data_IF_836177434069
#
_entry.id   IF_836177434069
#
_cell.length_a   1.000
_cell.length_b   1.000
_cell.length_c   1.000
_cell.angle_alpha   90.00
_cell.angle_beta   90.00
_cell.angle_gamma   90.00
#
_symmetry.space_group_name_H-M   'P 1'
#
loop_
_entity.id
_entity.type
_entity.pdbx_description
1 polymer ?
#
# COMPACT_ATOMS: atom_id res chain seq x y z
N UNK A 1 69.94 1.90 16.50
CA UNK A 1 68.98 1.00 15.79
C UNK A 1 67.87 2.01 15.37
N UNK A 2 68.15 1.70 14.00
CA UNK A 2 66.97 2.99 13.35
C UNK A 2 66.42 2.27 12.59
N UNK A 3 65.06 2.24 12.34
CA UNK A 3 64.13 1.31 11.38
C UNK A 3 63.73 2.01 10.26
N UNK A 4 63.38 0.96 9.38
CA UNK A 4 63.34 1.22 8.02
C UNK A 4 61.87 1.65 8.03
N UNK A 5 61.70 2.86 7.04
CA UNK A 5 60.39 2.84 5.86
C UNK A 5 60.74 2.72 4.90
N UNK A 6 59.41 1.75 4.60
CA UNK A 6 58.86 1.27 3.06
C UNK A 6 57.94 1.89 2.83
N UNK A 7 58.09 2.60 1.34
CA UNK A 7 57.25 3.01 1.01
C UNK A 7 56.36 2.17 0.24
N UNK A 8 55.05 2.10 -0.14
CA UNK A 8 54.53 1.08 -1.18
C UNK A 8 53.35 1.87 -1.79
N UNK A 9 53.73 2.20 -3.34
CA UNK A 9 52.84 2.87 -4.17
C UNK A 9 52.42 1.99 -5.29
N UNK A 10 50.87 2.39 -5.63
CA UNK A 10 50.40 1.82 -6.80
C UNK A 10 49.39 0.84 -6.30
N UNK A 11 48.32 0.73 -7.14
CA UNK A 11 47.53 1.35 -8.29
C UNK A 11 46.42 0.50 -7.96
N UNK A 12 45.21 1.41 -7.75
CA UNK A 12 43.53 0.63 -8.35
C UNK A 12 43.03 1.03 -9.49
N UNK A 13 42.44 0.01 -10.28
CA UNK A 13 42.02 0.37 -11.41
C UNK A 13 40.93 1.00 -11.07
N UNK A 14 40.35 1.88 -12.33
CA UNK A 14 39.34 2.31 -12.40
C UNK A 14 38.03 1.59 -12.90
N UNK A 15 37.06 1.46 -11.89
CA UNK A 15 35.68 0.54 -12.03
C UNK A 15 34.93 1.85 -13.35
N UNK A 16 34.66 0.68 -14.30
CA UNK A 16 33.83 1.62 -15.72
C UNK A 16 32.68 1.75 -14.98
N UNK A 17 32.07 2.57 -14.75
CA UNK A 17 30.52 2.89 -14.56
C UNK A 17 29.34 1.53 -15.34
N UNK A 18 29.01 0.54 -15.02
CA UNK A 18 27.79 0.23 -15.51
C UNK A 18 26.78 0.60 -15.81
N UNK A 19 25.93 0.45 -17.16
CA UNK A 19 24.70 0.97 -17.04
C UNK A 19 23.51 0.66 -16.37
N UNK A 20 23.07 1.90 -16.36
CA UNK A 20 21.61 2.00 -15.47
C UNK A 20 20.20 1.16 -16.28
N UNK A 21 19.98 0.83 -15.16
CA UNK A 21 19.20 -0.44 -15.22
C UNK A 21 17.67 0.12 -16.10
N UNK A 22 17.38 -0.61 -16.89
CA UNK A 22 16.32 0.33 -17.65
C UNK A 22 15.03 -0.38 -16.60
N UNK A 23 14.63 0.60 -16.44
CA UNK A 23 13.24 0.63 -15.43
C UNK A 23 11.76 -0.21 -16.42
N UNK A 24 11.72 -1.52 -15.46
CA UNK A 24 10.59 -2.17 -16.43
C UNK A 24 9.34 -1.28 -16.04
N UNK A 25 8.17 -1.43 -17.65
CA UNK A 25 6.85 -1.08 -16.39
C UNK A 25 6.55 -2.32 -15.82
N UNK A 26 5.73 -0.99 -14.35
CA UNK A 26 5.36 -1.72 -13.14
C UNK A 26 3.59 -2.44 -14.09
N UNK A 27 3.91 -3.04 -13.54
CA UNK A 27 2.42 -4.00 -13.25
C UNK A 27 1.44 -3.89 -11.82
N UNK A 28 1.38 -3.01 -11.48
CA UNK A 28 0.77 -2.44 -10.45
C UNK A 28 -0.27 -3.84 -9.95
N UNK A 29 -1.03 -4.03 -8.82
CA UNK A 29 -2.11 -5.03 -8.03
C UNK A 29 -3.15 -3.85 -8.10
N UNK A 30 -3.93 -3.14 -9.14
CA UNK A 30 -5.19 -2.70 -9.81
C UNK A 30 -5.93 -3.80 -10.27
N UNK A 31 -5.47 -4.80 -10.39
CA UNK A 31 -6.15 -5.82 -11.26
C UNK A 31 -7.35 -6.19 -11.20
N UNK A 32 -8.46 -5.43 -12.18
CA UNK A 32 -9.83 -5.40 -12.29
C UNK A 32 -9.92 -7.51 -11.79
N UNK A 33 -10.81 -7.25 -11.03
CA UNK A 33 -11.00 -8.42 -10.28
C UNK A 33 -12.59 -9.00 -11.07
N UNK A 34 -12.52 -10.27 -10.87
CA UNK A 34 -13.97 -10.34 -11.54
C UNK A 34 -15.33 -9.92 -11.06
N UNK A 35 -15.69 -9.30 -10.86
CA UNK A 35 -17.52 -8.54 -10.47
C UNK A 35 -16.96 -7.09 -10.32
N UNK A 36 -15.87 -6.55 -10.86
CA UNK A 36 -15.42 -5.04 -10.22
C UNK A 36 -16.36 -4.41 -11.58
N UNK A 37 -16.57 -3.31 -11.01
CA UNK A 37 -17.50 -2.27 -12.13
C UNK A 37 -16.56 -1.08 -12.46
N UNK A 38 -16.79 -1.17 -14.29
CA UNK A 38 -15.56 -0.22 -14.78
C UNK A 38 -16.71 0.21 -15.54
N UNK A 39 -15.95 1.97 -16.23
CA UNK A 39 -16.32 2.82 -17.19
C UNK A 39 -15.90 1.99 -18.83
N UNK A 40 -16.92 1.57 -19.59
CA UNK A 40 -15.64 1.04 -20.87
C UNK A 40 -16.44 2.15 -22.04
N UNK A 41 -15.82 2.64 -23.02
CA UNK A 41 -15.79 3.10 -24.23
C UNK A 41 -16.16 2.08 -25.14
N UNK A 42 -17.37 2.62 -26.02
CA UNK A 42 -18.18 1.19 -27.18
C UNK A 42 -17.17 1.90 -28.06
N UNK A 43 -16.40 0.55 -29.23
CA UNK A 43 -16.02 1.16 -30.48
C UNK A 43 -16.88 0.84 -31.59
N UNK A 44 -17.68 0.02 -31.53
CA UNK A 44 -19.23 -0.24 -32.72
C UNK A 44 -19.99 0.94 -32.73
N UNK A 45 -19.84 2.22 -32.31
CA UNK A 45 -20.37 3.73 -32.90
C UNK A 45 -19.80 4.42 -33.47
N UNK A 46 -20.31 5.27 -34.06
CA UNK A 46 -19.49 5.97 -35.14
C UNK A 46 -18.90 7.39 -34.15
N UNK A 47 -17.36 7.50 -35.07
CA UNK A 47 -16.62 8.41 -34.33
C UNK A 47 -17.50 9.69 -33.75
N UNK A 48 -17.53 9.91 -32.31
CA UNK A 48 -18.16 10.84 -32.36
C UNK A 48 -19.65 10.38 -31.08
N UNK A 49 -20.27 9.15 -31.53
CA UNK A 49 -21.39 8.48 -30.71
C UNK A 49 -20.81 7.56 -29.64
N UNK A 50 -19.62 7.50 -28.87
CA UNK A 50 -19.19 6.58 -28.18
C UNK A 50 -19.88 7.48 -26.86
N UNK A 51 -20.09 6.18 -26.12
CA UNK A 51 -20.54 6.18 -25.24
C UNK A 51 -20.16 5.42 -23.55
N UNK A 52 -20.29 6.43 -22.68
CA UNK A 52 -19.34 5.17 -21.29
C UNK A 52 -20.35 4.56 -20.92
N UNK A 53 -20.20 3.52 -20.75
CA UNK A 53 -21.39 2.40 -20.61
C UNK A 53 -20.78 1.56 -19.15
N UNK A 54 -21.33 1.34 -18.04
CA UNK A 54 -21.34 0.41 -17.13
C UNK A 54 -21.11 -0.63 -17.18
N UNK A 55 -19.84 -1.67 -16.91
CA UNK A 55 -20.08 -3.21 -17.32
C UNK A 55 -19.11 -3.58 -16.02
N UNK A 56 -19.67 -4.94 -15.68
CA UNK A 56 -18.71 -5.89 -15.28
C UNK A 56 -17.93 -6.33 -15.60
N UNK A 57 -16.47 -6.95 -14.92
CA UNK A 57 -15.54 -7.63 -15.09
C UNK A 57 -15.97 -9.31 -14.95
N UNK A 58 -16.36 -9.94 -15.97
CA UNK A 58 -16.42 -11.50 -15.75
C UNK A 58 -15.69 -12.62 -16.06
N UNK A 59 -14.04 -12.01 -17.14
CA UNK A 59 -13.15 -13.10 -17.00
C UNK A 59 -11.89 -12.33 -17.31
N UNK A 60 -10.88 -12.70 -16.89
CA UNK A 60 -9.50 -12.11 -17.21
C UNK A 60 -9.01 -13.61 -17.43
N UNK A 61 -8.21 -13.72 -18.95
CA UNK A 61 -7.62 -14.20 -19.26
C UNK A 61 -5.95 -14.16 -20.05
N UNK A 62 -5.37 -14.84 -19.14
CA UNK A 62 -3.62 -13.41 -18.98
C UNK A 62 -3.55 -11.76 -19.07
N UNK A 63 -3.68 -11.27 -20.07
CA UNK A 63 -3.61 -9.97 -20.57
C UNK A 63 -5.14 -9.71 -21.27
N UNK A 64 -5.99 -10.16 -21.17
CA UNK A 64 -7.13 -10.02 -21.70
C UNK A 64 -8.34 -9.91 -21.05
N UNK A 65 -8.78 -8.61 -20.65
CA UNK A 65 -10.04 -8.49 -19.41
C UNK A 65 -11.28 -8.25 -20.68
N UNK A 66 -12.28 -9.21 -19.91
CA UNK A 66 -13.81 -9.53 -20.54
C UNK A 66 -14.61 -8.27 -19.69
N UNK A 67 -15.16 -7.74 -20.39
CA UNK A 67 -16.58 -6.82 -19.83
C UNK A 67 -17.79 -7.42 -20.41
N UNK A 68 -18.95 -7.00 -19.55
CA UNK A 68 -20.05 -7.09 -20.36
C UNK A 68 -20.93 -6.08 -19.53
N UNK A 69 -21.57 -5.54 -20.03
CA UNK A 69 -22.51 -4.24 -19.97
C UNK A 69 -23.60 -4.85 -18.71
N UNK A 70 -23.31 -3.61 -17.47
CA UNK A 70 -24.73 -4.34 -17.08
C UNK A 70 -26.29 -3.40 -17.10
N UNK A 71 -26.55 -4.63 -17.64
CA UNK A 71 -28.21 -4.62 -18.40
C UNK A 71 -28.34 -4.75 -19.55
N UNK A 72 -27.09 -4.83 -20.43
CA UNK A 72 -26.95 -4.80 -22.10
C UNK A 72 -26.44 -6.09 -21.92
N UNK A 73 -26.46 -6.45 -23.21
CA UNK A 73 -26.45 -7.92 -24.04
C UNK A 73 -24.27 -7.70 -24.32
N UNK A 74 -24.17 -6.15 -24.43
CA UNK A 74 -22.65 -6.07 -24.78
C UNK A 74 -21.13 -6.82 -24.27
N UNK A 75 -20.69 -7.57 -24.61
CA UNK A 75 -19.77 -8.37 -24.10
C UNK A 75 -18.39 -7.46 -24.58
N UNK A 76 -17.32 -6.85 -23.92
CA UNK A 76 -16.06 -6.04 -24.45
C UNK A 76 -15.15 -7.07 -24.22
N UNK A 77 -14.10 -6.45 -24.96
CA UNK A 77 -13.10 -7.28 -24.77
C UNK A 77 -11.37 -6.83 -25.21
N UNK A 78 -10.73 -6.22 -23.97
CA UNK A 78 -9.65 -5.53 -23.97
C UNK A 78 -8.27 -6.39 -23.37
N UNK A 79 -7.20 -6.40 -24.67
CA UNK A 79 -6.21 -6.89 -24.38
C UNK A 79 -4.74 -5.88 -23.72
N UNK A 80 -4.28 -5.76 -22.68
CA UNK A 80 -3.30 -4.81 -22.26
C UNK A 80 -2.18 -5.42 -22.80
N UNK A 81 -1.36 -4.29 -23.48
CA UNK A 81 0.25 -4.25 -24.40
C UNK A 81 0.95 -4.70 -23.69
N UNK A 82 1.97 -5.36 -24.29
CA UNK A 82 2.75 -6.11 -24.40
C UNK A 82 4.32 -5.44 -23.70
N UNK A 83 4.51 -3.99 -24.48
CA UNK A 83 5.48 -3.34 -24.62
C UNK A 83 5.02 -1.76 -24.47
N UNK A 84 6.29 -1.09 -23.80
CA UNK A 84 5.97 1.14 -23.57
C UNK A 84 6.24 0.77 -24.44
N UNK A 85 5.61 1.43 -25.41
CA UNK A 85 5.96 2.16 -26.30
C UNK A 85 6.20 3.11 -26.29
N UNK A 86 7.76 3.56 -26.49
CA UNK A 86 8.40 4.85 -26.19
C UNK A 86 7.64 5.96 -27.04
N UNK A 87 7.29 7.03 -26.29
CA UNK A 87 6.47 8.03 -26.96
C UNK A 87 7.25 8.31 -28.52
N UNK A 88 8.28 8.14 -28.92
CA UNK A 88 8.69 8.17 -30.06
C UNK A 88 8.36 7.59 -31.16
N UNK A 89 8.04 6.51 -31.27
CA UNK A 89 8.30 4.78 -31.64
C UNK A 89 6.61 4.50 -32.06
N UNK A 90 5.36 5.40 -31.84
CA UNK A 90 4.20 5.68 -32.20
C UNK A 90 4.29 5.72 -33.79
N UNK A 91 4.08 4.57 -34.46
CA UNK A 91 4.28 4.46 -35.77
C UNK A 91 2.47 4.09 -36.02
N UNK A 92 2.44 4.65 -37.14
CA UNK A 92 0.67 5.05 -37.12
C UNK A 92 -0.54 4.16 -37.49
N UNK A 93 0.35 2.60 -37.37
CA UNK A 93 -0.57 1.46 -37.43
C UNK A 93 -0.43 0.63 -36.68
N UNK A 94 -0.10 0.64 -35.41
CA UNK A 94 -0.25 -0.04 -34.05
C UNK A 94 -1.67 0.16 -34.42
N UNK A 95 -2.22 -1.19 -34.56
CA UNK A 95 -3.23 -1.58 -34.30
C UNK A 95 -3.55 -2.59 -33.25
N UNK A 96 -4.41 -2.20 -32.41
CA UNK A 96 -4.66 -3.06 -31.21
C UNK A 96 -6.00 -3.05 -31.69
N UNK A 97 -6.42 -4.08 -31.50
CA UNK A 97 -7.90 -4.91 -31.52
C UNK A 97 -9.07 -4.44 -30.83
N UNK A 98 -9.91 -3.15 -30.95
CA UNK A 98 -10.65 -2.76 -29.57
C UNK A 98 -10.49 -1.37 -29.24
N UNK A 99 -9.30 -0.37 -29.77
CA UNK A 99 -9.06 0.52 -29.31
C UNK A 99 -8.31 0.79 -30.32
N UNK A 100 -8.45 2.49 -31.27
CA UNK A 100 -7.95 3.19 -31.78
C UNK A 100 -7.03 4.58 -30.99
N UNK A 101 -6.04 4.58 -30.50
CA UNK A 101 -5.29 5.72 -30.34
C UNK A 101 -5.49 7.20 -31.22
N UNK A 102 -5.99 8.05 -31.04
CA UNK A 102 -6.71 9.17 -32.15
C UNK A 102 -5.68 10.64 -31.59
N UNK A 103 -4.36 10.11 -32.39
CA UNK A 103 -3.34 10.76 -32.21
C UNK A 103 -3.43 11.73 -33.79
N UNK A 104 -4.60 12.89 -33.48
CA UNK A 104 -4.21 13.60 -35.23
C UNK A 104 -3.31 14.64 -35.65
N UNK A 105 -2.73 14.25 -36.50
CA UNK A 105 -1.30 15.03 -37.00
C UNK A 105 -1.56 15.76 -38.05
N UNK A 106 -2.64 16.15 -38.72
CA UNK A 106 -3.54 17.59 -39.14
C UNK A 106 -4.84 18.00 -38.57
N UNK A 107 -4.21 19.53 -38.64
CA UNK A 107 -5.54 20.26 -38.14
C UNK A 107 -6.82 20.57 -39.10
N UNK A 108 -7.07 19.14 -38.22
CA UNK A 108 -8.72 19.10 -38.90
C UNK A 108 -9.42 20.43 -38.86
N UNK A 109 -9.77 20.81 -39.98
CA UNK A 109 -10.74 22.40 -39.66
C UNK A 109 -12.41 21.97 -39.32
N UNK A 110 -11.82 23.02 -38.19
CA UNK A 110 -12.99 23.01 -37.21
C UNK A 110 -14.24 22.95 -37.48
N UNK A 111 -14.73 21.86 -37.90
CA UNK A 111 -15.97 21.41 -37.77
C UNK A 111 -16.68 21.41 -36.03
N UNK A 112 -17.42 22.62 -36.06
CA UNK A 112 -17.99 22.76 -34.42
C UNK A 112 -18.81 21.12 -34.39
N UNK A 113 -18.38 20.51 -33.15
CA UNK A 113 -18.70 19.45 -32.73
C UNK A 113 -18.02 18.50 -31.42
N UNK A 114 -18.26 19.45 -30.65
CA UNK A 114 -18.89 19.03 -28.96
C UNK A 114 -17.75 18.12 -28.30
N UNK A 115 -16.55 17.68 -28.43
CA UNK A 115 -15.59 16.56 -28.00
C UNK A 115 -14.54 17.55 -27.05
N UNK A 116 -13.98 18.14 -27.09
CA UNK A 116 -13.18 18.93 -26.05
C UNK A 116 -13.98 19.20 -24.62
N UNK A 117 -15.43 19.81 -24.81
CA UNK A 117 -16.14 20.06 -23.89
C UNK A 117 -16.01 19.35 -22.80
N UNK A 118 -16.27 18.26 -23.15
CA UNK A 118 -16.66 16.82 -21.84
C UNK A 118 -15.47 16.85 -20.60
N UNK A 119 -14.37 16.86 -21.16
CA UNK A 119 -13.07 16.38 -20.41
C UNK A 119 -13.14 17.72 -19.27
N UNK A 120 -13.05 19.03 -20.01
CA UNK A 120 -13.15 20.00 -19.01
C UNK A 120 -14.22 20.47 -18.37
N UNK A 121 -15.40 19.36 -18.59
CA UNK A 121 -16.69 19.66 -17.27
C UNK A 121 -16.26 18.67 -16.07
N UNK A 122 -15.66 17.81 -15.47
CA UNK A 122 -15.19 17.13 -14.78
C UNK A 122 -14.73 18.16 -13.83
N UNK A 123 -15.19 18.48 -12.57
CA UNK A 123 -14.02 18.99 -11.46
C UNK A 123 -13.56 18.56 -11.01
N UNK A 124 -12.92 18.80 -10.41
CA UNK A 124 -11.78 18.26 -9.11
C UNK A 124 -12.38 17.01 -8.65
N UNK A 125 -13.14 17.21 -7.67
CA UNK A 125 -13.87 16.90 -7.21
C UNK A 125 -14.34 14.93 -7.25
N UNK A 126 -14.70 15.48 -8.58
CA UNK A 126 -15.55 14.37 -9.79
C UNK A 126 -14.48 13.50 -10.02
N UNK A 127 -13.05 14.21 -10.01
CA UNK A 127 -11.82 13.36 -10.61
C UNK A 127 -11.45 12.69 -9.60
N UNK A 128 -11.19 13.39 -8.35
CA UNK A 128 -10.77 12.93 -7.01
C UNK A 128 -11.73 11.43 -7.02
N UNK A 129 -13.31 11.37 -6.69
CA UNK A 129 -14.02 10.54 -6.79
C UNK A 129 -13.54 9.84 -7.27
N UNK A 130 -13.46 9.68 -8.61
CA UNK A 130 -13.23 8.59 -9.81
C UNK A 130 -12.05 7.89 -9.96
N UNK A 131 -10.88 8.48 -9.04
CA UNK A 131 -9.42 7.89 -8.90
C UNK A 131 -9.55 7.54 -7.69
N UNK A 132 -10.57 7.66 -6.51
CA UNK A 132 -10.21 6.86 -5.25
C UNK A 132 -10.37 5.49 -4.94
N UNK A 133 -10.44 4.79 -6.42
CA UNK A 133 -10.04 3.69 -6.33
C UNK A 133 -8.06 3.24 -6.14
N UNK A 134 -7.47 4.12 -7.14
CA UNK A 134 -6.34 4.00 -7.17
C UNK A 134 -5.20 4.07 -6.10
N UNK A 135 -4.35 2.73 -5.80
CA UNK A 135 -3.60 2.98 -4.56
C UNK A 135 -2.36 4.43 -4.74
N UNK A 136 -1.77 4.72 -3.57
CA UNK A 136 -1.05 5.99 -3.39
C UNK A 136 0.00 6.03 -4.11
N UNK A 137 0.82 4.75 -5.05
CA UNK A 137 1.41 4.71 -5.60
C UNK A 137 1.02 4.95 -7.31
N UNK A 138 -0.15 4.14 -7.32
CA UNK A 138 -0.91 4.72 -9.19
C UNK A 138 -1.05 6.49 -8.86
N UNK A 139 -1.65 7.32 -7.82
CA UNK A 139 -2.04 8.46 -7.73
C UNK A 139 -0.50 9.09 -8.06
N UNK A 140 0.32 8.85 -7.14
CA UNK A 140 1.55 9.51 -7.17
C UNK A 140 2.33 9.29 -9.07
N UNK A 141 2.37 8.49 -9.52
CA UNK A 141 2.86 8.06 -11.13
C UNK A 141 1.96 9.09 -12.02
N UNK A 142 0.44 9.26 -11.72
CA UNK A 142 -0.20 10.09 -12.57
C UNK A 142 -0.27 11.61 -12.12
N UNK A 143 -0.17 11.67 -10.76
CA UNK A 143 -0.48 13.09 -10.19
C UNK A 143 0.78 13.89 -9.54
N UNK A 144 1.37 15.08 -9.49
CA UNK A 144 1.99 15.23 -8.76
C UNK A 144 1.54 15.53 -7.32
N UNK A 145 2.56 15.65 -6.47
CA UNK A 145 1.92 15.91 -4.61
C UNK A 145 1.16 16.42 -4.39
N UNK A 146 1.20 17.75 -5.08
CA UNK A 146 0.23 19.17 -4.83
C UNK A 146 -1.06 19.46 -5.72
N UNK A 147 -1.38 18.03 -6.51
CA UNK A 147 -2.62 17.78 -7.31
C UNK A 147 -3.90 18.10 -6.43
N UNK A 148 -4.22 18.80 -6.49
CA UNK A 148 -5.98 18.75 -5.74
C UNK A 148 -6.83 17.39 -6.11
N UNK A 149 -6.35 16.74 -7.16
CA UNK A 149 -7.12 15.62 -7.35
C UNK A 149 -6.84 14.70 -6.68
N UNK A 150 -5.37 14.23 -6.77
CA UNK A 150 -4.91 13.40 -5.87
C UNK A 150 -4.82 13.66 -4.57
N UNK A 151 -5.04 14.65 -4.15
CA UNK A 151 -5.55 15.00 -2.15
C UNK A 151 -7.01 14.81 -2.45
N UNK A 152 -7.84 14.88 -3.03
CA UNK A 152 -9.22 14.80 -2.72
C UNK A 152 -9.31 12.91 -3.01
N UNK A 153 -8.67 12.46 -3.93
CA UNK A 153 -8.78 11.01 -3.97
C UNK A 153 -8.28 10.30 -2.93
N UNK A 154 -7.02 10.74 -2.26
CA UNK A 154 -6.27 10.13 -0.94
C UNK A 154 -7.65 10.25 -0.02
N UNK A 155 -8.61 11.28 0.36
CA UNK A 155 -9.08 11.93 1.41
C UNK A 155 -10.48 10.68 1.73
N UNK A 156 -10.69 10.42 0.33
CA UNK A 156 -11.66 9.21 -0.30
C UNK A 156 -11.22 7.92 -0.04
N UNK A 157 -10.08 7.57 0.73
CA UNK A 157 -9.82 5.82 0.78
C UNK A 157 -10.11 5.98 1.97
N UNK A 158 -11.11 4.76 2.09
CA UNK A 158 -11.40 3.70 3.37
C UNK A 158 -10.57 3.05 3.82
N UNK A 159 -9.40 2.30 2.56
CA UNK A 159 -8.37 1.49 2.82
C UNK A 159 -7.35 1.82 1.89
N UNK A 160 -6.03 1.05 3.15
CA UNK A 160 -4.84 1.54 2.50
C UNK A 160 -3.74 0.26 2.27
N UNK A 161 -3.19 -0.46 1.31
CA UNK A 161 -2.25 -1.23 1.01
C UNK A 161 -0.74 -0.70 0.79
N UNK A 162 -0.25 -1.43 1.90
CA UNK A 162 1.33 -1.39 1.52
C UNK A 162 1.52 -2.89 1.06
N UNK A 163 2.61 -2.65 0.07
CA UNK A 163 2.67 -3.99 -1.10
C UNK A 163 3.76 -3.99 -1.18
N UNK A 164 4.73 -4.78 -0.82
CA UNK A 164 5.87 -5.68 -1.31
C UNK A 164 5.73 -6.83 -2.77
N UNK A 165 4.37 -7.14 -3.18
CA UNK A 165 4.62 -8.05 -3.79
C UNK A 165 4.72 -7.67 -5.52
N UNK A 166 4.84 -6.42 -5.24
CA UNK A 166 5.14 -5.93 -7.24
C UNK A 166 6.16 -5.11 -6.48
N UNK A 167 7.38 -5.19 -7.76
CA UNK A 167 8.87 -4.27 -7.32
C UNK A 167 8.01 -2.78 -7.85
N UNK A 168 7.12 -2.38 -8.61
CA UNK A 168 6.65 -0.47 -8.37
C UNK A 168 6.46 -0.19 -7.04
N UNK A 169 5.02 -1.01 -6.14
CA UNK A 169 4.97 -0.68 -5.50
C UNK A 169 6.31 -0.60 -3.53
N UNK A 170 6.48 -1.86 -3.97
CA UNK A 170 7.81 -2.27 -3.27
C UNK A 170 8.94 -1.20 -3.46
N UNK A 171 9.20 -0.62 -4.22
CA UNK A 171 10.39 0.50 -4.92
C UNK A 171 9.18 1.59 -4.50
N UNK A 172 7.93 2.04 -4.11
CA UNK A 172 7.28 3.59 -3.64
C UNK A 172 7.50 3.50 -2.21
N UNK A 173 7.42 2.58 -2.01
CA UNK A 173 6.84 2.00 0.00
C UNK A 173 8.58 1.96 0.28
N UNK A 174 9.99 1.59 -0.13
CA UNK A 174 10.69 1.75 0.16
C UNK A 174 11.41 3.21 -0.04
N UNK A 175 11.23 3.82 -0.58
CA UNK A 175 11.37 5.48 -1.02
C UNK A 175 10.86 6.27 -0.24
N UNK A 176 9.32 5.77 0.08
CA UNK A 176 8.40 6.47 0.86
C UNK A 176 9.14 6.98 2.39
N UNK A 177 9.62 8.05 2.15
CA UNK A 177 9.92 8.44 4.04
C UNK A 177 8.94 8.90 4.69
N UNK A 178 9.60 8.28 6.47
CA UNK A 178 8.18 8.48 7.36
C UNK A 178 7.56 9.56 7.23
N UNK A 179 8.10 10.74 6.93
CA UNK A 179 7.26 12.45 7.12
C UNK A 179 6.78 11.95 6.02
N UNK A 180 6.92 11.45 4.57
CA UNK A 180 5.85 11.38 3.57
C UNK A 180 4.38 10.74 4.14
N UNK A 181 5.27 9.32 4.48
CA UNK A 181 4.03 8.20 4.99
C UNK A 181 3.02 9.13 6.49
N UNK A 182 3.97 9.98 6.94
CA UNK A 182 3.04 10.71 7.86
C UNK A 182 1.95 11.55 6.98
N UNK A 183 2.38 12.53 6.47
CA UNK A 183 1.65 13.25 5.15
C UNK A 183 0.83 13.19 4.37
N UNK A 184 0.69 11.70 4.27
CA UNK A 184 0.18 10.00 3.96
C UNK A 184 -1.51 10.15 4.52
N UNK A 185 -0.75 9.72 5.57
CA UNK A 185 -1.54 9.50 6.93
C UNK A 185 -3.03 10.50 7.02
N UNK A 186 -1.99 12.26 6.80
CA UNK A 186 -3.15 13.16 7.39
C UNK A 186 -3.68 13.52 6.82
N UNK A 187 -3.85 13.17 5.06
CA UNK A 187 -4.43 13.13 4.73
C UNK A 187 -5.71 12.23 4.16
N UNK A 188 -5.32 11.04 4.46
CA UNK A 188 -6.43 9.57 4.50
C UNK A 188 -7.17 9.84 6.01
N UNK A 189 -8.35 10.78 6.05
CA UNK A 189 -9.39 11.07 7.22
C UNK A 189 -10.27 9.78 7.15
N UNK A 190 -10.12 9.37 6.41
CA UNK A 190 -11.61 8.25 6.22
C UNK A 190 -10.90 6.95 6.32
N UNK A 191 -9.84 7.18 6.82
CA UNK A 191 -9.00 5.04 6.37
C UNK A 191 -9.90 4.55 7.97
N UNK A 192 -10.15 3.38 7.45
CA UNK A 192 -10.79 2.06 8.33
C UNK A 192 -9.99 1.04 8.09
N UNK A 193 -9.35 0.58 7.08
CA UNK A 193 -8.20 -0.34 7.43
C UNK A 193 -6.96 -0.18 6.81
N UNK A 194 -6.01 -0.89 6.76
CA UNK A 194 -4.56 -1.15 6.60
C UNK A 194 -4.36 -2.36 6.39
N UNK A 195 -3.76 -2.73 5.10
CA UNK A 195 -3.56 -4.42 4.39
C UNK A 195 -1.89 -3.61 4.02
N UNK A 196 -1.06 -4.40 5.20
CA UNK A 196 0.13 -4.45 4.61
C UNK A 196 0.98 -5.91 4.21
N UNK A 197 1.13 -6.21 3.15
CA UNK A 197 1.90 -7.34 2.28
C UNK A 197 3.37 -6.91 2.20
N UNK A 198 3.84 -7.72 3.21
CA UNK A 198 5.42 -7.89 3.66
C UNK A 198 6.21 -8.93 2.36
N UNK A 199 7.48 -8.20 2.64
CA UNK A 199 8.86 -9.30 2.40
C UNK A 199 9.09 -10.47 3.35
N UNK A 200 8.61 -12.08 2.84
CA UNK A 200 8.91 -13.19 3.65
C UNK A 200 10.35 -12.80 4.49
N UNK A 201 11.35 -12.27 3.94
CA UNK A 201 12.73 -11.94 4.90
C UNK A 201 13.17 -10.74 5.31
N UNK A 202 12.03 -10.09 5.05
CA UNK A 202 12.04 -8.43 5.44
C UNK A 202 10.59 -8.11 6.39
N UNK A 203 9.99 -9.04 7.39
CA UNK A 203 8.28 -8.58 8.06
C UNK A 203 8.68 -7.04 8.75
N UNK A 204 9.58 -6.15 9.05
CA UNK A 204 10.06 -5.34 9.29
C UNK A 204 9.78 -4.52 8.15
N UNK A 205 10.19 -4.25 7.27
CA UNK A 205 10.14 -3.23 5.70
C UNK A 205 9.60 -2.25 6.19
N UNK A 206 7.62 -2.15 6.52
CA UNK A 206 7.14 -1.04 6.49
C UNK A 206 6.88 -0.99 7.25
N UNK A 207 6.89 -1.10 8.37
CA UNK A 207 6.53 -0.93 10.03
C UNK A 207 6.38 0.92 10.32
N UNK A 208 7.26 1.26 9.79
CA UNK A 208 7.77 2.33 10.11
C UNK A 208 6.57 3.36 9.11
N UNK A 209 6.74 3.37 8.40
CA UNK A 209 5.91 3.91 7.05
C UNK A 209 4.53 3.13 7.42
N UNK A 210 3.80 2.36 7.78
CA UNK A 210 2.24 1.82 8.69
C UNK A 210 1.87 2.84 10.14
N UNK A 211 2.99 2.95 10.79
CA UNK A 211 3.11 3.43 12.41
C UNK A 211 3.11 4.87 11.56
N UNK A 212 3.63 5.70 10.60
CA UNK A 212 3.80 7.36 9.99
C UNK A 212 2.28 7.36 9.58
N UNK A 213 1.99 6.43 8.85
CA UNK A 213 0.30 6.87 8.54
C UNK A 213 -0.68 6.38 9.24
N UNK A 214 -0.75 5.57 10.40
CA UNK A 214 -1.68 5.88 11.46
C UNK A 214 -1.13 7.06 12.35
N UNK A 215 -0.70 7.77 12.66
CA UNK A 215 -0.08 8.40 13.47
C UNK A 215 -0.48 9.37 12.79
N UNK A 216 -0.39 9.83 10.83
CA UNK A 216 -0.75 10.71 10.09
C UNK A 216 -2.48 10.90 10.65
N UNK A 217 -2.86 10.01 10.18
CA UNK A 217 -4.20 9.74 10.15
C UNK A 217 -4.86 10.37 11.52
N UNK A 218 -4.43 9.79 12.51
CA UNK A 218 -5.30 10.04 13.99
C UNK A 218 -4.93 11.87 13.62
N UNK A 219 -3.52 12.33 13.78
CA UNK A 219 -3.31 14.08 13.24
C UNK A 219 -4.41 14.49 12.47
N UNK A 220 -4.66 14.05 11.29
CA UNK A 220 -5.86 14.38 10.04
C UNK A 220 -7.28 14.49 10.78
N UNK A 221 -7.42 13.49 11.67
CA UNK A 221 -8.65 13.82 11.96
C UNK A 221 -9.03 14.61 13.02
N UNK A 222 -7.82 15.03 13.99
CA UNK A 222 -8.16 16.09 14.93
C UNK A 222 -8.58 16.83 14.46
N UNK A 223 -7.20 17.28 13.27
CA UNK A 223 -7.49 19.02 12.19
C UNK A 223 -8.70 19.02 12.27
N UNK A 224 -9.39 17.91 11.37
CA UNK A 224 -10.83 17.61 10.57
C UNK A 224 -12.33 18.16 11.89
N UNK A 225 -11.67 17.43 13.36
CA UNK A 225 -12.42 17.31 14.45
C UNK A 225 -12.92 16.17 14.19
N UNK A 226 -13.29 15.12 13.51
CA UNK A 226 -13.89 14.07 13.38
C UNK A 226 -13.75 13.04 14.73
N UNK A 227 -12.75 12.97 15.43
CA UNK A 227 -12.14 12.00 16.77
C UNK A 227 -10.85 12.17 16.55
N UNK A 228 -10.12 11.04 17.19
CA UNK A 228 -8.99 10.10 17.24
C UNK A 228 -8.31 9.42 16.35
N UNK A 229 -9.07 8.30 15.70
CA UNK A 229 -8.37 7.64 14.71
C UNK A 229 -10.10 6.82 14.18
N UNK A 230 -10.23 6.51 12.65
CA UNK A 230 -10.92 5.41 12.81
C UNK A 230 -10.87 4.27 11.68
N UNK A 231 -9.47 3.98 12.37
CA UNK A 231 -9.02 2.96 12.08
C UNK A 231 -9.68 1.76 12.91
N UNK A 232 -10.29 0.25 11.76
CA UNK A 232 -11.21 -0.67 12.80
C UNK A 232 -9.69 -1.98 12.32
N UNK A 233 -9.08 -2.19 11.43
CA UNK A 233 -8.26 -3.04 11.70
C UNK A 233 -6.82 -2.94 10.78
N UNK A 234 -6.24 -3.65 11.26
CA UNK A 234 -4.78 -3.87 10.46
C UNK A 234 -4.59 -5.33 10.27
N UNK A 235 -3.84 -5.78 9.03
CA UNK A 235 -3.79 -7.05 7.99
C UNK A 235 -2.18 -7.03 7.76
N UNK A 236 -1.60 -7.82 7.96
CA UNK A 236 -0.41 -8.45 7.64
C UNK A 236 -0.36 -9.62 6.52
N UNK A 237 -0.03 -9.42 5.50
CA UNK A 237 0.53 -10.81 4.65
C UNK A 237 1.67 -11.09 4.50
N UNK A 238 1.87 -12.12 3.92
CA UNK A 238 3.31 -12.37 3.33
C UNK A 238 2.90 -13.27 2.34
N UNK A 239 3.13 -12.82 0.75
CA UNK A 239 3.04 -13.72 -0.63
C UNK A 239 3.72 -14.74 -0.33
N UNK A 240 3.25 -16.01 -0.48
CA UNK A 240 3.72 -17.35 -0.67
C UNK A 240 4.44 -17.42 -1.43
N UNK A 241 4.25 -16.87 -2.77
CA UNK A 241 4.96 -17.13 -4.05
C UNK A 241 6.07 -17.16 -4.37
N UNK A 242 7.17 -17.94 -3.38
CA UNK A 242 8.48 -18.54 -3.32
C UNK A 242 9.32 -18.70 -4.79
N UNK A 243 8.48 -17.42 -5.84
CA UNK A 243 9.34 -17.22 -7.17
C UNK A 243 9.23 -15.64 -7.51
N UNK A 244 8.94 -15.07 -6.18
CA UNK A 244 8.96 -13.76 -6.68
C UNK A 244 10.77 -13.16 -6.91
N UNK A 245 10.98 -13.10 -7.26
CA UNK A 245 12.94 -12.89 -7.71
C UNK A 245 13.24 -11.88 -6.51
N UNK A 246 14.49 -12.25 -6.00
CA UNK A 246 15.36 -11.66 -4.73
C UNK A 246 15.47 -9.85 -5.44
N UNK A 247 14.72 -9.45 -5.38
CA UNK A 247 14.41 -7.72 -6.13
C UNK A 247 14.33 -7.25 -4.69
N UNK A 248 15.32 -7.67 -3.48
CA UNK A 248 15.40 -6.89 -2.10
C UNK A 248 15.46 -5.39 -2.67
N UNK A 249 14.50 -4.75 -1.87
CA UNK A 249 14.60 -3.24 -1.61
C UNK A 249 16.24 -2.87 -0.75
N UNK A 250 17.10 -2.37 -1.53
CA UNK A 250 18.11 -1.51 -0.83
C UNK A 250 17.46 -1.22 0.31
N UNK A 251 18.62 -2.02 1.35
CA UNK A 251 18.29 -1.55 2.96
C UNK A 251 17.68 0.08 3.35
N UNK A 252 16.51 0.18 3.81
CA UNK A 252 15.35 1.57 3.42
C UNK A 252 16.55 2.49 4.20
N UNK A 253 16.64 3.66 3.01
CA UNK A 253 17.75 4.57 3.87
C UNK A 253 17.22 4.88 5.33
N UNK A 254 18.13 4.85 6.10
CA UNK A 254 18.21 5.01 7.50
C UNK A 254 16.98 6.28 7.62
N UNK A 255 15.60 5.91 8.00
CA UNK A 255 14.40 6.90 8.55
C UNK A 255 14.91 7.75 9.73
N UNK A 256 15.20 8.82 9.06
CA UNK A 256 14.82 10.24 10.13
C UNK A 256 13.76 10.03 10.85
N UNK A 257 13.95 9.68 12.56
CA UNK A 257 13.32 9.51 13.28
C UNK A 257 11.89 10.31 13.66
N UNK A 258 10.58 10.44 13.01
CA UNK A 258 9.95 11.74 13.39
C UNK A 258 10.37 12.16 14.97
N UNK A 259 11.23 13.20 14.90
CA UNK A 259 12.32 13.61 15.90
C UNK A 259 11.32 13.80 17.18
N UNK A 260 9.85 13.63 17.39
CA UNK A 260 9.59 13.52 18.89
C UNK A 260 8.04 12.77 18.60
N UNK A 261 8.16 11.78 19.61
CA UNK A 261 7.09 10.69 20.11
C UNK A 261 5.93 11.65 20.02
N UNK A 262 4.87 11.31 19.03
CA UNK A 262 3.68 11.88 19.29
C UNK A 262 2.91 11.83 20.76
N UNK A 263 2.31 12.64 21.47
CA UNK A 263 1.64 11.73 22.69
C UNK A 263 0.63 10.95 22.30
N UNK A 264 0.25 10.28 23.59
CA UNK A 264 0.17 8.46 23.58
C UNK A 264 -0.71 8.53 22.45
N UNK A 265 -1.01 7.62 21.33
CA UNK A 265 -2.01 7.68 20.44
C UNK A 265 -3.10 6.59 20.66
N UNK A 266 -4.40 7.28 20.61
CA UNK A 266 -5.37 6.54 20.74
C UNK A 266 -6.12 6.16 19.51
N UNK A 267 -6.39 4.97 20.15
CA UNK A 267 -6.84 4.28 18.32
C UNK A 267 -8.38 3.20 18.96
N UNK A 268 -9.30 4.55 19.26
CA UNK A 268 -10.17 3.72 20.10
C UNK A 268 -11.08 2.98 19.30
N UNK A 269 -11.33 3.15 17.96
CA UNK A 269 -11.97 2.03 16.58
C UNK A 269 -10.88 0.93 16.14
N UNK A 270 -9.71 0.32 16.49
CA UNK A 270 -8.93 -0.58 16.41
C UNK A 270 -9.44 -1.75 16.66
N UNK A 271 -10.15 -2.40 16.39
CA UNK A 271 -10.50 -4.14 16.80
C UNK A 271 -10.00 -4.72 16.52
N UNK A 272 -9.16 -5.15 15.44
CA UNK A 272 -8.26 -6.35 14.78
C UNK A 272 -6.66 -5.58 14.70
N UNK A 273 -5.88 -6.72 15.02
CA UNK A 273 -4.34 -6.82 14.07
C UNK A 273 -4.21 -7.90 13.72
N UNK A 274 -4.08 -8.68 12.66
CA UNK A 274 -4.25 -10.10 12.08
C UNK A 274 -2.84 -10.40 11.17
N UNK A 275 -2.00 -11.76 11.22
CA UNK A 275 -1.33 -11.85 10.67
C UNK A 275 -0.01 -11.14 10.83
N UNK A 276 0.27 -10.82 11.61
CA UNK A 276 1.76 -10.51 12.75
C UNK A 276 2.83 -11.70 12.08
N UNK A 277 3.74 -11.10 11.44
CA UNK A 277 5.13 -11.28 11.99
C UNK A 277 6.65 -11.08 12.45
N UNK A 278 6.92 -12.26 12.82
CA UNK A 278 8.40 -12.25 13.64
C UNK A 278 9.39 -12.36 12.53
N UNK A 279 10.62 -12.17 12.73
CA UNK A 279 11.85 -12.74 12.19
C UNK A 279 11.95 -13.66 12.73
N UNK A 280 12.40 -15.05 12.01
CA UNK A 280 13.23 -16.51 13.11
C UNK A 280 14.55 -16.51 13.49
N UNK A 281 15.59 -15.69 12.36
CA UNK A 281 16.50 -14.96 13.15
C UNK A 281 16.49 -14.37 14.21
N UNK A 282 17.49 -14.62 15.07
CA UNK A 282 17.36 -14.02 16.46
C UNK A 282 17.90 -13.72 16.86
N UNK A 283 19.13 -12.98 15.59
CA UNK A 283 19.35 -11.11 15.51
C UNK A 283 18.23 -10.06 15.79
N UNK A 284 18.51 -9.69 16.98
CA UNK A 284 17.53 -8.35 17.43
C UNK A 284 16.88 -8.15 16.78
N UNK A 285 15.19 -8.59 17.24
CA UNK A 285 14.01 -7.87 16.89
C UNK A 285 14.11 -6.43 17.76
N UNK A 286 14.64 -5.36 16.36
CA UNK A 286 14.05 -3.97 16.77
C UNK A 286 13.03 -4.44 17.48
N UNK A 287 12.61 -4.03 19.06
CA UNK A 287 10.99 -4.19 19.29
C UNK A 287 10.57 -3.66 18.55
N UNK A 288 9.20 -4.15 18.09
CA UNK A 288 8.19 -3.35 17.20
C UNK A 288 8.22 -1.81 17.09
N UNK A 289 8.65 -0.88 16.41
CA UNK A 289 8.49 0.80 16.94
C UNK A 289 7.21 0.90 16.95
N UNK A 290 5.99 0.07 16.54
CA UNK A 290 4.80 0.51 16.48
C UNK A 290 4.45 0.33 17.98
N UNK A 291 4.85 0.05 18.91
CA UNK A 291 4.74 -0.13 19.97
C UNK A 291 5.39 0.74 21.36
N UNK A 292 6.49 1.17 20.68
CA UNK A 292 7.20 2.32 21.49
C UNK A 292 6.76 3.82 21.10
N UNK A 293 5.73 3.71 20.71
CA UNK A 293 5.26 4.93 20.16
C UNK A 293 3.87 4.88 21.23
N UNK A 294 3.77 3.81 21.87
CA UNK A 294 2.34 4.09 23.25
C UNK A 294 1.13 4.09 22.27
N UNK A 295 0.94 3.12 21.96
CA UNK A 295 -0.22 3.17 21.03
C UNK A 295 -1.64 2.39 22.44
N UNK A 296 -2.55 3.40 22.46
CA UNK A 296 -3.82 3.10 22.86
C UNK A 296 -4.81 2.42 22.25
N UNK A 297 -5.53 0.83 22.60
CA UNK A 297 -6.25 0.24 21.76
C UNK A 297 -7.44 -0.18 22.29
N UNK A 298 -8.36 0.34 23.15
CA UNK A 298 -9.12 -0.06 23.99
C UNK A 298 -10.37 -1.00 23.42
N UNK A 299 -10.76 -1.16 22.26
CA UNK A 299 -11.51 -1.97 21.76
C UNK A 299 -10.56 -3.04 20.87
N UNK A 300 -9.62 -3.21 21.26
CA UNK A 300 -8.79 -4.25 20.40
C UNK A 300 -8.90 -5.52 20.37
N UNK A 301 -10.15 -6.09 19.78
CA UNK A 301 -10.63 -7.95 19.98
C UNK A 301 -10.06 -9.00 19.66
N UNK A 302 -9.19 -8.41 18.53
CA UNK A 302 -8.53 -10.00 18.00
C UNK A 302 -7.44 -9.22 17.66
N UNK A 303 -5.95 -10.46 17.88
CA UNK A 303 -5.01 -10.38 17.91
C UNK A 303 -4.70 -11.80 17.18
N UNK A 304 -4.00 -11.92 15.65
CA UNK A 304 -3.72 -12.97 15.20
C UNK A 304 -2.40 -12.66 14.48
N UNK A 305 -1.33 -13.94 14.60
CA UNK A 305 0.12 -14.41 14.10
C UNK A 305 0.03 -14.87 12.97
N UNK A 306 1.01 -14.26 12.00
CA UNK A 306 0.96 -15.09 10.95
C UNK A 306 1.98 -16.37 10.97
N UNK A 307 2.09 -17.22 10.54
CA UNK A 307 2.70 -18.73 10.22
C UNK A 307 2.95 -19.31 11.65
N UNK A 308 4.01 -20.36 11.42
CA UNK A 308 4.37 -21.40 12.47
C UNK A 308 5.34 -20.68 13.22
N UNK A 309 5.83 -20.31 14.09
CA UNK A 309 7.21 -19.81 14.57
C UNK A 309 7.59 -20.84 15.22
N UNK A 310 8.81 -21.42 15.12
CA UNK A 310 9.74 -21.73 15.56
C UNK A 310 9.76 -22.32 17.26
N UNK A 311 9.96 -21.16 17.56
CA UNK A 311 10.32 -20.42 19.20
C UNK A 311 10.14 -19.16 19.17
N UNK A 312 8.92 -18.69 20.26
CA UNK A 312 8.49 -17.58 20.81
C UNK A 312 9.96 -16.80 21.69
N UNK A 313 10.17 -15.47 21.17
CA UNK A 313 11.72 -15.22 22.11
C UNK A 313 10.69 -14.37 23.36
N UNK A 314 11.54 -14.17 23.98
CA UNK A 314 11.05 -12.78 25.00
C UNK A 314 10.58 -11.86 24.40
N UNK A 315 11.50 -11.33 23.88
CA UNK A 315 10.87 -9.78 23.24
C UNK A 315 9.83 -10.14 22.22
N UNK A 316 9.08 -11.27 21.57
CA UNK A 316 8.27 -11.29 21.25
C UNK A 316 6.97 -11.03 21.83
N UNK A 317 7.31 -12.23 23.24
CA UNK A 317 6.35 -12.14 24.55
C UNK A 317 5.92 -10.61 24.84
N UNK A 318 7.43 -9.95 25.00
CA UNK A 318 7.25 -8.70 25.52
C UNK A 318 6.30 -7.57 24.55
N UNK A 319 6.40 -7.55 23.50
CA UNK A 319 5.53 -7.36 22.32
C UNK A 319 4.57 -7.61 22.42
N UNK A 320 3.75 -8.73 22.49
CA UNK A 320 2.52 -9.14 22.78
C UNK A 320 1.82 -8.47 23.65
N UNK A 321 2.85 -8.79 24.90
CA UNK A 321 2.57 -8.20 25.84
C UNK A 321 2.12 -6.56 26.18
N UNK A 322 2.83 -5.36 25.87
CA UNK A 322 2.83 -4.27 25.25
C UNK A 322 1.94 -4.00 24.39
N UNK A 323 1.47 -4.80 23.38
CA UNK A 323 0.23 -4.75 22.28
C UNK A 323 -1.13 -4.86 22.97
N UNK A 324 -1.57 -5.96 23.30
CA UNK A 324 -2.47 -6.13 24.28
C UNK A 324 -2.70 -5.42 25.58
N UNK A 325 -2.25 -4.70 26.31
CA UNK A 325 -1.96 -4.32 27.80
C UNK A 325 -3.09 -3.33 27.74
N UNK A 326 -3.26 -2.63 26.45
CA UNK A 326 -4.20 -1.11 26.37
C UNK A 326 -5.83 -1.93 26.16
N UNK A 327 -5.69 -2.87 25.55
CA UNK A 327 -6.79 -3.41 25.43
C UNK A 327 -8.08 -3.82 26.65
N UNK A 328 -9.11 -3.89 26.28
CA UNK A 328 -10.36 -4.02 27.18
C UNK A 328 -11.11 -5.01 26.87
N UNK A 329 -11.09 -5.18 25.90
CA UNK A 329 -12.53 -6.00 24.96
C UNK A 329 -11.53 -7.37 23.79
N UNK A 330 -10.47 -7.51 24.54
CA UNK A 330 -9.45 -8.72 23.67
C UNK A 330 -10.70 -10.07 23.69
N UNK A 331 -10.93 -10.57 23.04
CA UNK A 331 -11.49 -12.26 22.75
C UNK A 331 -10.78 -12.63 22.06
N UNK A 332 -9.89 -12.61 21.58
CA UNK A 332 -9.26 -13.73 20.42
C UNK A 332 -7.38 -13.18 20.62
N UNK A 333 -6.70 -14.02 21.24
CA UNK A 333 -5.31 -14.13 21.13
C UNK A 333 -5.03 -15.21 20.37
N UNK A 334 -4.64 -15.46 19.50
CA UNK A 334 -4.03 -16.49 18.08
C UNK A 334 -2.70 -16.12 18.03
N UNK A 335 -1.79 -16.83 18.67
CA UNK A 335 -0.36 -17.05 18.52
C UNK A 335 0.08 -18.19 18.15
N UNK A 336 0.64 -18.66 16.93
CA UNK A 336 1.03 -19.54 16.28
C UNK A 336 2.57 -19.78 17.50
N UNK A 337 2.98 -21.04 17.77
CA UNK A 337 4.23 -21.39 17.94
C UNK A 337 4.86 -21.39 19.50
N UNK A 338 3.76 -20.43 20.00
CA UNK A 338 3.61 -19.37 21.69
C UNK A 338 3.30 -20.99 22.41
N UNK A 339 4.46 -21.12 23.54
CA UNK A 339 4.60 -22.05 24.53
C UNK A 339 3.53 -21.61 25.39
N UNK A 340 2.75 -22.69 26.67
CA UNK A 340 1.64 -22.48 27.13
C UNK A 340 2.07 -21.18 28.14
N UNK A 341 3.14 -21.50 28.88
CA UNK A 341 3.99 -20.56 29.82
C UNK A 341 4.10 -18.87 29.18
N UNK A 342 4.59 -18.82 28.31
CA UNK A 342 4.85 -17.60 27.22
C UNK A 342 2.90 -17.25 26.84
N UNK A 343 2.28 -18.06 26.82
CA UNK A 343 0.69 -17.72 26.69
C UNK A 343 0.51 -16.75 27.87
N UNK A 344 0.57 -17.02 29.29
CA UNK A 344 0.18 -16.90 30.27
C UNK A 344 1.07 -15.58 31.06
N UNK A 345 2.29 -15.26 30.23
CA UNK A 345 3.07 -14.26 30.75
C UNK A 345 2.67 -13.00 30.17
N UNK A 346 1.99 -13.05 28.71
CA UNK A 346 1.47 -12.53 27.83
C UNK A 346 0.14 -11.56 28.19
N UNK A 347 -0.66 -13.07 28.66
CA UNK A 347 -1.84 -12.39 29.35
C UNK A 347 -1.81 -11.98 30.98
N UNK A 348 -0.46 -11.84 31.61
CA UNK A 348 -0.59 -11.60 32.95
C UNK A 348 -0.89 -10.00 33.17
N UNK A 349 -0.69 -9.13 31.83
CA UNK A 349 -0.69 -7.73 32.08
C UNK A 349 -1.78 -6.96 31.49
N UNK A 350 -2.69 -7.60 31.25
CA UNK A 350 -3.92 -7.43 30.52
C UNK A 350 -4.77 -6.87 31.98
N UNK A 351 -5.73 -5.79 31.70
CA UNK A 351 -6.59 -5.15 32.48
C UNK A 351 -7.76 -5.98 33.05
N UNK A 352 -7.75 -6.15 34.34
CA UNK A 352 -8.72 -7.15 34.88
C UNK A 352 -10.27 -6.32 34.34
N UNK A 353 -11.10 -6.83 34.23
CA UNK A 353 -12.31 -6.04 34.00
C UNK A 353 -12.79 -5.80 35.55
N UNK A 354 -13.66 -4.97 35.14
CA UNK A 354 -14.13 -3.91 36.15
C UNK A 354 -15.18 -5.11 37.18
N UNK A 355 -15.29 -4.75 38.77
CA UNK A 355 -15.94 -5.67 39.16
C UNK A 355 -17.54 -6.02 38.83
N UNK A 356 -18.46 -6.67 37.96
CA UNK A 356 -18.96 -7.00 38.17
C UNK A 356 -19.27 -7.20 36.62
N UNK A 357 -18.43 -6.85 35.87
CA UNK A 357 -18.15 -7.05 34.29
C UNK A 357 -17.35 -8.11 33.39
N UNK A 358 -17.78 -8.98 32.52
CA UNK A 358 -16.96 -10.28 32.13
C UNK A 358 -15.53 -9.27 31.77
N UNK A 359 -14.46 -9.95 32.60
CA UNK A 359 -13.29 -9.63 32.28
C UNK A 359 -13.16 -10.00 30.55
N UNK A 360 -11.82 -9.28 29.90
CA UNK A 360 -11.28 -9.63 28.49
C UNK A 360 -10.84 -11.04 28.44
N UNK A 361 -11.27 -12.21 28.03
CA UNK A 361 -11.27 -13.46 27.61
C UNK A 361 -12.00 -14.21 28.50
#
# INVERSE_FOLDING_TARGET
MAAQAAQSSSSSPAAAAAPAPHVAPCRGPCGDQKGSRVWVVTEKRDEGEQEWVKADVYRIDGRTVYFREVGGGEDFKVTVPTKTIPPTELTPHAVCDGFRYLRSRKPLKETHYGSKKAVDRLGNDELASLLSFMTPCGLSALFPHRSLVRNGAVRQHTNITIDASTPGECQFWASTTTQEAFKLGRRLTSLTSAHVAQPHTHPEWCVNTLTAIVEGHAAGRRVAREGESSIESIHFSCPTDGRASHVYPSRPPHHDYLSRPSPRLQLPSLKSITGLRVREDHEMLEPHKMLERGWVMPQLEVVTTGGTFRLATDDFVHFLRQLIKTSRSLKRLAVGGLWRNATLDVLADMPGGESGERGPL
#
